data_IF_856465074896
#
_entry.id   IF_856465074896
#
_cell.length_a   1.000
_cell.length_b   1.000
_cell.length_c   1.000
_cell.angle_alpha   90.00
_cell.angle_beta   90.00
_cell.angle_gamma   90.00
#
_symmetry.space_group_name_H-M   'P 1'
#
loop_
_entity.id
_entity.type
_entity.pdbx_description
1 polymer ?
#
# COMPACT_ATOMS: atom_id res chain seq x y z
N UNK A 1 -33.60 -38.59 17.39
CA UNK A 1 -33.21 -37.49 19.31
C UNK A 1 -33.45 -36.53 18.96
N UNK A 2 -34.64 -35.29 19.81
CA UNK A 2 -34.66 -34.54 19.55
C UNK A 2 -33.61 -33.55 19.44
N UNK A 3 -33.96 -32.22 18.65
CA UNK A 3 -32.81 -31.21 18.28
C UNK A 3 -33.10 -29.92 19.47
N UNK A 4 -34.18 -30.52 20.08
CA UNK A 4 -34.65 -28.81 21.06
C UNK A 4 -33.99 -28.95 22.50
N UNK A 5 -33.24 -30.11 22.73
CA UNK A 5 -32.77 -30.25 24.11
C UNK A 5 -31.49 -30.17 24.00
N UNK A 6 -30.71 -29.64 23.38
CA UNK A 6 -29.39 -29.19 23.79
C UNK A 6 -29.09 -27.43 24.22
N UNK A 7 -30.13 -26.79 23.91
CA UNK A 7 -30.06 -25.29 24.87
C UNK A 7 -29.60 -25.41 26.35
N UNK A 8 -30.67 -26.36 26.86
CA UNK A 8 -30.69 -26.48 28.12
C UNK A 8 -29.43 -27.09 29.12
N UNK A 9 -28.44 -27.49 28.56
CA UNK A 9 -27.01 -27.78 28.92
C UNK A 9 -25.99 -26.64 29.07
N UNK A 10 -26.35 -25.28 28.36
CA UNK A 10 -25.51 -24.47 28.17
C UNK A 10 -25.29 -23.28 29.30
N UNK A 11 -26.41 -23.26 30.49
CA UNK A 11 -26.02 -22.63 31.53
C UNK A 11 -25.24 -23.06 32.43
N UNK A 12 -25.32 -24.22 32.24
CA UNK A 12 -24.41 -24.92 33.96
C UNK A 12 -22.47 -25.04 33.40
N UNK A 13 -22.33 -24.51 32.24
CA UNK A 13 -20.87 -23.83 32.19
C UNK A 13 -20.90 -22.59 32.73
N UNK A 14 -21.81 -21.75 33.10
CA UNK A 14 -21.39 -20.57 33.60
C UNK A 14 -21.26 -20.33 34.83
N UNK A 15 -20.51 -20.96 36.08
CA UNK A 15 -20.33 -20.86 37.13
C UNK A 15 -18.58 -21.00 37.22
N UNK A 16 -17.89 -20.27 37.42
CA UNK A 16 -16.44 -19.72 37.62
C UNK A 16 -15.68 -21.37 37.84
N UNK A 17 -15.66 -22.06 36.80
CA UNK A 17 -14.56 -23.37 36.53
C UNK A 17 -13.81 -23.17 36.14
N UNK A 18 -12.48 -22.83 37.05
CA UNK A 18 -11.16 -22.57 36.14
C UNK A 18 -10.89 -23.60 34.87
N UNK A 19 -9.88 -22.77 34.64
CA UNK A 19 -9.12 -23.23 33.20
C UNK A 19 -8.64 -24.45 32.86
N UNK A 20 -9.04 -25.55 34.20
CA UNK A 20 -8.49 -27.05 34.14
C UNK A 20 -9.36 -27.71 34.50
N UNK A 21 -10.62 -27.84 34.16
CA UNK A 21 -11.67 -29.00 34.09
C UNK A 21 -11.65 -29.66 32.76
N UNK A 22 -11.09 -31.14 32.79
CA UNK A 22 -11.30 -31.64 31.51
C UNK A 22 -12.40 -32.27 30.83
N UNK A 23 -13.94 -31.48 31.50
CA UNK A 23 -15.07 -32.09 31.25
C UNK A 23 -15.51 -30.81 30.45
N UNK A 24 -14.66 -29.40 30.71
CA UNK A 24 -15.03 -27.67 30.28
C UNK A 24 -14.00 -27.74 28.36
N UNK A 25 -13.09 -28.32 29.06
CA UNK A 25 -12.41 -28.55 27.62
C UNK A 25 -13.17 -29.84 26.41
N UNK A 26 -13.91 -31.16 27.04
CA UNK A 26 -13.81 -31.43 25.91
C UNK A 26 -14.97 -31.50 25.43
N UNK A 27 -16.03 -30.48 26.11
CA UNK A 27 -16.83 -29.55 25.60
C UNK A 27 -16.46 -28.59 24.29
N UNK A 28 -15.70 -27.73 24.82
CA UNK A 28 -15.25 -27.09 24.12
C UNK A 28 -14.85 -27.68 23.32
N UNK A 29 -13.94 -28.54 22.46
CA UNK A 29 -13.25 -29.44 21.81
C UNK A 29 -14.72 -29.99 20.70
N UNK A 30 -15.76 -30.55 21.82
CA UNK A 30 -17.02 -30.85 20.60
C UNK A 30 -17.60 -30.03 20.12
N UNK A 31 -18.02 -28.56 20.84
CA UNK A 31 -18.36 -27.48 19.64
C UNK A 31 -17.67 -26.93 18.96
N UNK A 32 -16.05 -26.68 18.74
CA UNK A 32 -14.84 -26.26 17.94
C UNK A 32 -15.18 -27.43 16.65
N UNK A 33 -15.20 -28.96 16.50
CA UNK A 33 -15.76 -29.82 16.01
C UNK A 33 -16.87 -29.43 15.05
N UNK A 34 -18.20 -29.08 15.75
CA UNK A 34 -19.29 -28.65 15.48
C UNK A 34 -19.17 -27.47 14.50
N UNK A 35 -18.80 -26.50 14.73
CA UNK A 35 -18.65 -24.93 14.52
C UNK A 35 -18.12 -25.40 12.59
N UNK A 36 -16.57 -26.40 12.52
CA UNK A 36 -16.13 -26.63 11.44
C UNK A 36 -16.68 -27.17 10.87
N UNK A 37 -17.90 -27.98 10.83
CA UNK A 37 -18.73 -28.47 10.21
C UNK A 37 -20.01 -27.78 10.00
N UNK A 38 -20.33 -26.87 10.83
CA UNK A 38 -21.16 -26.03 10.22
C UNK A 38 -20.73 -24.93 8.83
N UNK A 39 -19.58 -24.77 9.19
CA UNK A 39 -18.83 -24.02 8.69
C UNK A 39 -18.25 -24.42 7.01
N UNK A 40 -18.30 -25.61 7.19
CA UNK A 40 -18.34 -26.45 5.42
C UNK A 40 -19.65 -26.78 4.92
N UNK A 41 -20.62 -26.90 5.97
CA UNK A 41 -21.87 -27.62 5.47
C UNK A 41 -23.64 -26.88 5.80
N UNK A 42 -23.26 -25.83 6.72
CA UNK A 42 -24.77 -25.49 6.60
C UNK A 42 -24.81 -24.01 6.13
N UNK A 43 -25.93 -23.91 4.99
CA UNK A 43 -27.00 -23.17 4.47
C UNK A 43 -26.65 -21.56 5.34
N UNK A 44 -26.88 -20.94 4.48
CA UNK A 44 -26.67 -19.40 4.97
C UNK A 44 -27.21 -18.62 6.48
N UNK A 45 -28.39 -19.04 6.33
CA UNK A 45 -29.31 -18.56 7.39
C UNK A 45 -29.72 -19.52 8.62
N UNK A 46 -29.05 -20.47 8.37
CA UNK A 46 -28.64 -20.86 9.83
C UNK A 46 -27.25 -21.13 10.05
N UNK A 47 -25.99 -20.59 9.37
CA UNK A 47 -25.13 -20.04 9.91
C UNK A 47 -25.14 -18.63 10.88
N UNK A 48 -26.14 -17.93 10.66
CA UNK A 48 -26.37 -16.57 11.32
C UNK A 48 -27.19 -16.85 12.72
N UNK A 49 -27.86 -17.87 12.89
CA UNK A 49 -28.53 -17.90 13.66
C UNK A 49 -27.39 -19.08 14.92
N UNK A 50 -26.54 -19.42 14.23
CA UNK A 50 -25.65 -20.62 14.94
C UNK A 50 -24.25 -20.07 15.52
N UNK A 51 -23.91 -18.67 15.07
CA UNK A 51 -22.46 -17.99 15.13
C UNK A 51 -23.39 -16.48 15.94
N UNK A 52 -25.00 -16.11 16.49
CA UNK A 52 -25.19 -15.38 17.23
C UNK A 52 -25.11 -16.41 18.16
N UNK A 53 -26.03 -17.35 18.41
CA UNK A 53 -26.01 -18.47 19.63
C UNK A 53 -24.35 -18.96 20.29
N UNK A 54 -23.32 -19.00 19.57
CA UNK A 54 -22.12 -19.03 19.65
C UNK A 54 -21.52 -18.03 20.42
N UNK A 55 -21.56 -16.91 19.45
CA UNK A 55 -20.90 -15.34 19.84
C UNK A 55 -21.54 -14.87 21.40
N UNK A 56 -22.67 -15.66 22.25
CA UNK A 56 -23.37 -15.21 23.19
C UNK A 56 -22.35 -15.73 24.09
N UNK A 57 -22.14 -17.56 24.11
CA UNK A 57 -21.86 -18.74 24.90
C UNK A 57 -20.66 -19.33 24.65
N UNK A 58 -19.97 -19.03 23.71
CA UNK A 58 -18.75 -19.54 23.27
C UNK A 58 -17.79 -18.41 22.59
N UNK A 59 -17.62 -17.47 23.15
CA UNK A 59 -16.60 -16.38 22.38
C UNK A 59 -15.10 -16.96 22.29
N UNK A 60 -14.75 -17.52 22.71
CA UNK A 60 -13.43 -17.88 23.07
C UNK A 60 -13.18 -19.24 22.02
N UNK A 61 -14.35 -19.54 21.83
CA UNK A 61 -14.50 -20.82 20.88
C UNK A 61 -14.10 -20.10 19.48
N UNK A 62 -15.32 -19.68 19.05
CA UNK A 62 -15.35 -18.77 18.03
C UNK A 62 -14.81 -17.65 17.76
N UNK A 63 -13.95 -17.12 18.24
CA UNK A 63 -12.49 -16.68 18.03
C UNK A 63 -11.43 -17.34 17.05
N UNK A 64 -11.83 -18.65 17.87
CA UNK A 64 -10.42 -19.26 16.94
C UNK A 64 -10.89 -19.51 15.13
N UNK A 65 -12.17 -19.22 14.80
CA UNK A 65 -12.55 -19.94 13.48
C UNK A 65 -13.16 -18.15 12.81
N UNK A 66 -13.15 -17.07 13.62
CA UNK A 66 -12.98 -15.87 13.49
C UNK A 66 -13.26 -15.58 11.98
N UNK A 67 -11.60 -16.03 11.47
CA UNK A 67 -11.11 -15.42 9.96
C UNK A 67 -12.55 -16.66 9.44
N UNK A 68 -12.39 -17.92 9.47
CA UNK A 68 -12.77 -19.06 8.49
C UNK A 68 -14.30 -18.35 8.22
N UNK A 69 -14.79 -18.05 9.34
CA UNK A 69 -16.45 -17.46 9.45
C UNK A 69 -16.49 -16.02 8.51
N UNK A 70 -15.45 -15.28 8.13
CA UNK A 70 -15.43 -14.15 7.84
C UNK A 70 -15.33 -13.86 6.00
N UNK A 71 -14.48 -14.88 5.92
CA UNK A 71 -13.96 -15.45 4.71
C UNK A 71 -15.25 -15.97 3.91
N UNK A 72 -15.58 -16.86 4.75
CA UNK A 72 -17.12 -17.60 3.82
C UNK A 72 -18.27 -16.55 3.82
N UNK A 73 -18.27 -15.70 4.66
CA UNK A 73 -19.16 -14.96 4.28
C UNK A 73 -18.68 -13.57 3.12
N UNK A 74 -17.53 -13.34 2.62
CA UNK A 74 -17.07 -12.48 2.12
C UNK A 74 -16.82 -13.15 0.68
N UNK A 75 -16.91 -14.60 0.24
CA UNK A 75 -17.17 -14.98 -0.96
C UNK A 75 -18.18 -15.32 -1.31
N UNK A 76 -19.41 -14.60 -1.04
CA UNK A 76 -20.77 -14.83 -1.65
C UNK A 76 -21.07 -13.60 -2.47
N UNK A 77 -20.22 -12.55 -2.33
CA UNK A 77 -20.63 -10.90 -2.84
C UNK A 77 -21.63 -10.25 -2.72
N UNK A 78 -22.42 -10.73 -1.77
CA UNK A 78 -23.72 -10.06 -0.99
C UNK A 78 -23.35 -9.26 0.18
N UNK A 79 -23.20 -7.35 -0.57
CA UNK A 79 -23.16 -7.06 0.45
C UNK A 79 -23.82 -6.85 1.85
N UNK A 80 -25.19 -7.31 1.42
CA UNK A 80 -26.04 -6.85 2.78
C UNK A 80 -25.85 -8.11 3.65
N UNK A 81 -25.32 -9.12 3.70
CA UNK A 81 -25.44 -10.35 4.04
C UNK A 81 -24.20 -10.06 5.14
N UNK A 82 -22.83 -9.29 4.85
CA UNK A 82 -21.50 -9.33 5.72
C UNK A 82 -22.62 -7.71 6.32
N UNK A 83 -22.89 -6.75 6.36
CA UNK A 83 -23.83 -5.70 7.28
C UNK A 83 -24.29 -6.54 8.23
N UNK A 84 -25.12 -7.59 8.02
CA UNK A 84 -26.06 -8.53 9.11
C UNK A 84 -25.53 -9.21 10.17
N UNK A 85 -23.79 -9.55 9.77
CA UNK A 85 -22.75 -10.06 10.19
C UNK A 85 -22.03 -9.38 11.07
N UNK A 86 -22.45 -8.42 10.75
CA UNK A 86 -20.77 -7.26 11.39
C UNK A 86 -20.92 -7.29 12.38
N UNK A 87 -21.81 -6.72 13.31
CA UNK A 87 -22.14 -7.36 14.74
C UNK A 87 -21.44 -8.55 15.35
N UNK A 88 -21.97 -9.17 14.88
CA UNK A 88 -21.27 -10.39 15.63
C UNK A 88 -19.81 -10.90 15.57
N UNK A 89 -19.25 -10.60 14.11
CA UNK A 89 -17.97 -10.29 13.87
C UNK A 89 -16.92 -9.60 14.69
N UNK A 90 -17.47 -8.37 14.92
CA UNK A 90 -16.72 -7.17 15.50
C UNK A 90 -17.43 -7.44 16.77
N UNK A 91 -18.25 -7.99 17.70
CA UNK A 91 -18.15 -8.90 18.68
C UNK A 91 -16.86 -9.87 19.37
N UNK A 92 -17.03 -10.32 18.37
CA UNK A 92 -15.93 -11.33 18.16
C UNK A 92 -14.31 -10.97 18.69
N UNK A 93 -13.94 -9.62 17.76
CA UNK A 93 -13.12 -9.26 17.72
C UNK A 93 -12.64 -8.32 18.62
N UNK A 94 -13.44 -7.73 19.47
CA UNK A 94 -13.41 -7.33 20.78
C UNK A 94 -13.30 -7.82 22.16
N UNK A 95 -13.70 -8.77 21.97
CA UNK A 95 -13.60 -9.40 22.87
C UNK A 95 -12.18 -10.63 23.22
N UNK A 96 -11.26 -11.01 21.57
CA UNK A 96 -10.14 -10.99 21.60
C UNK A 96 -9.30 -10.12 21.82
N UNK A 97 -9.76 -8.45 21.52
CA UNK A 97 -8.96 -7.08 22.09
C UNK A 97 -8.81 -7.04 23.71
N UNK A 98 -10.31 -7.34 24.34
CA UNK A 98 -10.61 -7.02 25.92
C UNK A 98 -10.14 -8.11 27.34
N UNK A 99 -9.94 -9.33 26.33
CA UNK A 99 -9.20 -10.51 27.10
C UNK A 99 -7.52 -10.40 26.91
N UNK A 100 -6.91 -8.98 25.86
CA UNK A 100 -5.96 -9.04 25.53
C UNK A 100 -5.21 -10.64 25.36
N UNK A 101 -5.51 -11.19 24.64
CA UNK A 101 -5.24 -12.42 24.08
C UNK A 101 -3.97 -12.30 23.10
N UNK A 102 -2.65 -11.80 23.00
CA UNK A 102 -1.78 -11.85 22.09
C UNK A 102 -1.65 -12.87 21.26
N UNK A 103 -2.20 -13.94 21.40
CA UNK A 103 -2.20 -14.98 20.76
C UNK A 103 -3.12 -14.76 18.98
N UNK A 104 -4.30 -14.33 19.59
CA UNK A 104 -5.14 -14.14 18.69
C UNK A 104 -5.64 -12.70 17.90
N UNK A 105 -4.15 -11.59 18.45
CA UNK A 105 -4.56 -10.41 17.76
C UNK A 105 -3.98 -10.80 16.00
N UNK A 106 -3.61 -11.16 15.37
CA UNK A 106 -3.26 -11.46 14.06
C UNK A 106 -4.44 -11.82 13.38
N UNK A 107 -5.43 -12.92 14.14
CA UNK A 107 -6.79 -13.20 13.88
C UNK A 107 -7.76 -12.22 13.86
N UNK A 108 -7.53 -11.49 14.66
CA UNK A 108 -8.42 -9.74 14.69
C UNK A 108 -7.87 -9.21 13.75
N UNK A 109 -6.92 -8.83 13.23
CA UNK A 109 -6.03 -8.52 12.19
C UNK A 109 -6.79 -8.74 10.61
N UNK A 110 -6.63 -10.20 10.72
CA UNK A 110 -7.36 -10.19 9.65
C UNK A 110 -9.12 -10.42 9.43
N UNK A 111 -9.72 -10.85 10.04
CA UNK A 111 -11.17 -10.59 10.13
C UNK A 111 -11.26 -9.19 9.71
N UNK A 112 -10.59 -8.49 10.25
CA UNK A 112 -10.74 -6.64 10.17
C UNK A 112 -10.56 -6.19 8.37
N UNK A 113 -9.00 -6.93 8.31
CA UNK A 113 -8.97 -7.21 6.78
C UNK A 113 -9.89 -7.05 5.76
N UNK A 114 -10.46 -8.23 6.30
CA UNK A 114 -11.19 -9.31 5.24
C UNK A 114 -12.35 -8.11 4.90
N UNK A 115 -12.85 -7.54 6.12
CA UNK A 115 -14.10 -6.93 6.50
C UNK A 115 -13.75 -5.39 5.99
N UNK A 116 -12.53 -4.91 6.12
CA UNK A 116 -12.20 -3.48 5.57
C UNK A 116 -12.23 -3.15 3.62
N UNK A 117 -11.81 -4.56 3.38
CA UNK A 117 -11.97 -4.48 1.86
C UNK A 117 -13.25 -4.36 1.50
N UNK A 118 -14.40 -4.59 1.87
CA UNK A 118 -15.82 -5.05 1.22
C UNK A 118 -16.16 -3.61 1.71
N UNK A 119 -16.67 -3.22 2.58
CA UNK A 119 -16.85 -2.05 3.30
C UNK A 119 -16.44 -1.46 4.82
N UNK A 120 -16.46 -0.44 5.26
CA UNK A 120 -16.15 0.49 6.53
C UNK A 120 -17.36 0.81 6.72
N UNK A 121 -17.50 0.35 8.26
CA UNK A 121 -18.69 1.01 8.58
C UNK A 121 -18.44 1.84 10.49
N UNK A 122 -19.25 2.86 10.35
CA UNK A 122 -18.25 3.21 12.23
C UNK A 122 -17.99 2.37 13.51
N UNK A 123 -18.67 1.07 13.74
CA UNK A 123 -18.42 0.46 14.54
C UNK A 123 -17.25 -0.43 14.38
N UNK A 124 -16.68 -0.49 13.07
CA UNK A 124 -15.61 -0.72 12.81
C UNK A 124 -14.10 0.05 12.88
N UNK A 125 -14.44 1.22 12.81
CA UNK A 125 -13.23 2.24 13.72
C UNK A 125 -12.94 2.26 14.95
N UNK A 126 -13.87 2.02 15.53
CA UNK A 126 -13.91 1.97 16.98
C UNK A 126 -12.89 0.88 17.25
N UNK A 127 -13.07 -1.01 16.51
CA UNK A 127 -12.07 -1.50 16.35
C UNK A 127 -10.91 -1.19 16.39
N UNK A 128 -10.79 -0.49 15.32
CA UNK A 128 -9.62 -0.57 13.99
C UNK A 128 -8.72 1.17 15.58
N UNK A 129 -9.29 1.95 15.82
CA UNK A 129 -8.69 2.50 16.84
C UNK A 129 -8.20 1.93 17.98
N UNK A 130 -9.15 0.71 18.75
CA UNK A 130 -8.44 -0.23 19.54
C UNK A 130 -7.09 -0.81 18.83
N UNK A 131 -7.19 -1.75 17.86
CA UNK A 131 -5.99 -2.04 17.36
C UNK A 131 -4.60 -1.47 17.07
N UNK A 132 -4.96 -0.17 16.86
CA UNK A 132 -4.46 1.22 16.74
C UNK A 132 -3.46 1.26 18.73
N UNK A 133 -4.27 1.85 19.29
CA UNK A 133 -3.84 1.81 20.56
C UNK A 133 -3.14 0.67 21.15
N UNK A 134 -3.58 -0.59 20.76
CA UNK A 134 -2.58 -1.87 21.50
C UNK A 134 -1.30 -1.71 20.46
N UNK A 135 -0.93 -1.23 19.16
CA UNK A 135 0.25 -1.32 18.43
C UNK A 135 0.99 -0.38 19.08
N UNK A 136 0.14 1.10 19.49
CA UNK A 136 1.01 2.23 19.82
C UNK A 136 1.43 1.99 21.65
N UNK A 137 0.90 1.16 22.34
CA UNK A 137 0.68 1.01 23.93
C UNK A 137 2.12 -0.06 23.59
N UNK A 138 3.37 0.68 24.69
CA UNK A 138 4.20 0.29 24.87
C UNK A 138 4.65 -1.13 25.59
N UNK A 139 3.33 -1.40 26.37
CA UNK A 139 3.14 -2.76 27.44
C UNK A 139 3.07 -4.19 26.62
N UNK A 140 2.86 -3.98 25.31
CA UNK A 140 2.55 -5.05 24.55
C UNK A 140 3.48 -4.86 23.18
N UNK A 141 5.33 -5.03 23.75
CA UNK A 141 6.05 -4.66 22.30
C UNK A 141 6.00 -6.13 21.23
N UNK A 142 5.46 -5.95 20.09
CA UNK A 142 5.20 -6.79 19.37
C UNK A 142 4.34 -7.34 19.17
N UNK A 143 2.95 -7.10 19.67
CA UNK A 143 2.03 -7.69 19.89
C UNK A 143 1.60 -7.98 18.47
N UNK A 144 1.62 -7.03 17.47
CA UNK A 144 1.06 -7.04 15.83
C UNK A 144 2.15 -6.34 15.78
N UNK A 145 3.22 -7.35 14.53
CA UNK A 145 3.87 -7.07 13.29
C UNK A 145 3.15 -5.83 12.36
N UNK A 146 4.17 -4.57 11.87
CA UNK A 146 3.42 -3.73 10.97
C UNK A 146 3.13 -4.42 9.41
N UNK A 147 3.95 -5.13 9.28
CA UNK A 147 3.67 -6.46 7.75
C UNK A 147 2.70 -6.59 7.88
N UNK A 148 2.09 -7.59 8.81
CA UNK A 148 0.10 -7.53 9.02
C UNK A 148 -0.76 -6.62 9.44
N UNK A 149 -0.42 -5.63 9.85
CA UNK A 149 -1.12 -4.55 10.24
C UNK A 149 -1.30 -3.34 9.40
N UNK A 150 -0.40 -3.14 8.21
CA UNK A 150 -0.57 -2.19 7.03
C UNK A 150 -1.88 -3.43 6.36
N UNK A 151 -1.93 -4.76 6.38
CA UNK A 151 -3.09 -5.22 5.56
C UNK A 151 -4.37 -4.89 5.97
N UNK A 152 -4.82 -4.16 6.95
CA UNK A 152 -6.06 -3.47 7.40
C UNK A 152 -5.95 -2.05 6.92
N UNK A 153 -5.10 -1.86 7.63
CA UNK A 153 -4.67 0.10 7.54
C UNK A 153 -4.78 0.85 5.85
N UNK A 154 -4.45 -0.07 4.63
CA UNK A 154 -4.47 0.03 3.72
C UNK A 154 -5.64 0.27 3.04
N UNK A 155 -6.56 -1.07 2.93
CA UNK A 155 -7.87 -1.40 2.55
C UNK A 155 -8.82 -0.17 3.29
N UNK A 156 -8.29 0.20 4.44
CA UNK A 156 -9.35 1.24 5.53
C UNK A 156 -8.83 3.00 4.81
N UNK A 157 -8.24 2.92 3.89
CA UNK A 157 -7.36 4.28 3.31
C UNK A 157 -7.94 3.67 1.99
N UNK A 158 -8.15 2.88 1.34
CA UNK A 158 -8.52 3.23 -0.07
C UNK A 158 -9.88 2.66 -0.10
N UNK A 159 -10.80 1.90 0.43
CA UNK A 159 -12.32 1.41 0.02
C UNK A 159 -13.17 2.74 -0.05
N UNK A 160 -13.54 3.48 1.05
CA UNK A 160 -13.92 4.87 1.16
C UNK A 160 -13.37 5.91 1.79
N UNK A 161 -12.19 6.51 1.27
CA UNK A 161 -11.35 7.60 1.09
C UNK A 161 -11.94 8.72 1.74
N UNK A 162 -13.14 8.86 1.30
CA UNK A 162 -14.03 10.14 1.62
C UNK A 162 -14.82 10.25 2.99
N UNK A 163 -14.94 8.88 3.56
CA UNK A 163 -15.04 8.69 5.15
C UNK A 163 -14.37 9.16 5.81
N UNK A 164 -12.94 7.99 5.28
CA UNK A 164 -11.68 8.28 5.73
C UNK A 164 -11.39 9.51 6.55
N UNK A 165 -11.41 10.45 5.36
CA UNK A 165 -11.09 12.07 5.31
C UNK A 165 -11.82 12.86 6.48
N UNK A 166 -13.41 12.70 5.85
CA UNK A 166 -13.94 13.24 7.32
C UNK A 166 -13.76 13.55 8.65
N UNK A 167 -12.81 12.61 9.31
CA UNK A 167 -12.64 12.19 10.79
C UNK A 167 -11.15 12.76 10.73
N UNK A 168 -10.64 13.75 10.81
CA UNK A 168 -9.33 14.23 11.19
C UNK A 168 -8.70 13.00 11.92
N UNK A 169 -9.11 12.88 12.94
CA UNK A 169 -8.59 11.22 13.76
C UNK A 169 -8.15 10.13 13.22
N UNK A 170 -8.78 10.13 12.44
CA UNK A 170 -8.47 8.71 11.61
C UNK A 170 -6.90 8.86 10.38
N UNK A 171 -7.17 10.06 9.78
CA UNK A 171 -5.44 10.13 9.46
C UNK A 171 -4.32 10.62 10.70
N UNK A 172 -4.97 11.31 11.82
CA UNK A 172 -4.16 11.32 12.81
C UNK A 172 -3.40 9.99 13.38
N UNK A 173 -4.39 9.28 13.77
CA UNK A 173 -4.02 7.88 14.18
C UNK A 173 -2.85 7.28 13.17
N UNK A 174 -3.25 7.08 11.95
CA UNK A 174 -2.48 5.98 10.79
C UNK A 174 -0.93 7.02 11.13
N UNK A 175 -0.75 8.31 11.24
CA UNK A 175 0.66 8.37 11.30
C UNK A 175 1.14 8.75 12.18
N UNK A 176 0.47 8.08 13.25
CA UNK A 176 1.02 8.07 14.54
C UNK A 176 1.76 6.77 14.77
N UNK A 177 0.87 5.86 14.12
CA UNK A 177 1.18 4.12 14.20
C UNK A 177 2.61 4.32 13.03
N UNK A 178 2.70 5.13 11.95
CA UNK A 178 3.90 4.83 11.26
C UNK A 178 5.04 5.72 11.85
N UNK A 179 4.99 6.36 12.54
CA UNK A 179 5.61 7.56 13.22
C UNK A 179 6.37 6.73 14.13
N UNK A 180 5.64 6.23 15.43
CA UNK A 180 6.64 5.06 16.04
C UNK A 180 7.08 3.77 15.38
N UNK A 181 6.89 3.18 14.61
CA UNK A 181 7.16 2.60 13.62
C UNK A 181 8.74 2.96 12.87
N UNK A 182 8.73 4.19 12.38
CA UNK A 182 9.93 4.75 11.57
C UNK A 182 10.80 5.40 13.15
N UNK A 183 10.84 5.74 14.02
CA UNK A 183 11.24 6.33 15.01
C UNK A 183 11.79 4.89 15.73
N UNK A 184 12.09 3.80 15.71
CA UNK A 184 11.95 2.84 16.50
C UNK A 184 13.79 2.27 15.30
N UNK A 185 14.76 2.43 16.42
CA UNK A 185 15.52 1.94 16.10
C UNK A 185 16.27 0.18 15.90
N UNK A 186 15.31 -0.29 16.76
CA UNK A 186 15.34 -1.76 16.46
C UNK A 186 14.78 -2.50 15.63
N UNK A 187 13.94 -1.95 15.06
CA UNK A 187 12.80 -2.37 14.59
C UNK A 187 13.13 -3.13 13.31
N UNK A 188 12.65 -4.18 12.62
CA UNK A 188 13.02 -5.05 11.28
C UNK A 188 12.62 -3.76 10.49
N UNK A 189 13.62 -4.05 9.05
CA UNK A 189 13.68 -3.20 7.71
C UNK A 189 12.30 -3.28 7.18
N UNK A 190 11.89 -4.66 6.99
CA UNK A 190 10.55 -4.90 6.04
C UNK A 190 9.40 -3.87 7.03
N UNK A 191 9.30 -3.89 8.61
CA UNK A 191 8.17 -3.11 8.84
C UNK A 191 8.24 -1.36 8.88
N UNK A 192 9.57 -1.31 9.16
CA UNK A 192 10.08 0.33 8.40
C UNK A 192 9.51 0.61 6.97
N UNK A 193 10.01 -0.51 5.94
CA UNK A 193 9.69 -0.26 4.68
C UNK A 193 7.93 -0.24 4.25
N UNK A 194 7.72 -0.83 5.11
CA UNK A 194 5.75 -0.69 4.65
C UNK A 194 5.04 0.46 5.43
N UNK A 195 6.33 0.88 6.69
CA UNK A 195 5.17 2.41 7.19
C UNK A 195 5.64 3.16 6.37
N UNK A 196 6.80 3.36 6.22
CA UNK A 196 7.37 3.77 5.14
C UNK A 196 6.01 4.00 3.88
N UNK A 197 5.60 2.78 3.16
CA UNK A 197 4.88 2.99 2.35
C UNK A 197 3.44 3.07 2.20
N UNK A 198 3.17 2.76 4.27
CA UNK A 198 1.48 3.33 4.22
C UNK A 198 1.27 5.16 4.70
N UNK A 199 2.41 5.82 4.29
CA UNK A 199 3.24 7.07 4.56
C UNK A 199 2.82 7.43 3.03
N UNK A 200 3.78 7.07 2.13
CA UNK A 200 3.05 7.50 0.94
C UNK A 200 1.83 7.22 0.09
N UNK A 201 1.32 6.04 0.83
CA UNK A 201 -0.37 5.57 0.22
C UNK A 201 -0.98 6.54 0.99
N UNK A 202 -1.09 7.81 2.16
CA UNK A 202 -1.72 8.08 2.56
C UNK A 202 -1.96 9.46 2.11
N UNK A 203 -0.61 10.09 1.51
CA UNK A 203 -0.50 10.91 0.79
C UNK A 203 -0.84 10.90 -0.86
N UNK A 204 -0.62 10.01 -1.07
CA UNK A 204 -1.17 9.92 -2.68
C UNK A 204 -3.02 9.34 -3.05
N UNK A 205 -3.44 9.12 -1.76
CA UNK A 205 -4.60 8.89 -1.62
C UNK A 205 -5.35 9.75 -1.26
N UNK A 206 -5.27 10.71 -0.28
CA UNK A 206 -5.44 11.55 0.06
C UNK A 206 -5.46 13.08 -0.21
N UNK A 207 -4.89 12.88 -1.47
CA UNK A 207 -3.80 14.20 -2.07
C UNK A 207 -4.77 15.66 -2.63
N UNK A 208 -5.92 14.68 -2.82
CA UNK A 208 -7.57 15.81 -3.43
C UNK A 208 -8.15 16.31 -1.90
N UNK A 209 -8.28 15.52 -0.82
CA UNK A 209 -8.60 16.31 0.33
C UNK A 209 -8.40 16.39 1.15
N UNK A 210 -7.34 17.61 1.08
CA UNK A 210 -7.05 18.54 2.50
C UNK A 210 -5.87 18.34 3.13
N UNK A 211 -5.00 16.69 2.97
CA UNK A 211 -4.12 16.64 3.60
C UNK A 211 -2.91 17.34 4.24
N UNK A 212 -2.78 18.47 2.79
CA UNK A 212 -1.66 19.69 3.20
C UNK A 212 -1.28 20.09 4.68
N UNK A 213 -2.05 19.77 5.12
CA UNK A 213 -1.73 20.56 6.72
C UNK A 213 -1.54 19.22 7.42
N UNK A 214 -1.37 17.85 6.99
CA UNK A 214 -0.99 17.21 7.84
C UNK A 214 0.87 16.34 7.06
N UNK A 215 0.81 17.13 5.79
CA UNK A 215 1.84 16.93 4.92
C UNK A 215 3.37 17.52 5.57
N UNK A 216 3.32 18.86 6.77
CA UNK A 216 4.51 19.32 7.44
C UNK A 216 5.31 18.13 8.08
N UNK A 217 3.85 17.72 9.32
CA UNK A 217 4.01 16.73 9.91
C UNK A 217 4.87 15.09 9.44
N UNK A 218 4.25 14.60 8.49
CA UNK A 218 5.04 13.29 7.95
C UNK A 218 6.23 14.00 7.43
N UNK A 219 6.20 14.50 6.66
CA UNK A 219 8.38 15.29 6.28
C UNK A 219 8.93 15.40 6.93
N UNK A 220 8.37 15.79 8.64
CA UNK A 220 9.37 16.00 9.33
C UNK A 220 10.18 13.86 10.18
N UNK A 221 9.08 13.38 9.75
CA UNK A 221 9.42 11.99 10.50
C UNK A 221 10.12 11.78 9.69
N UNK A 222 9.88 11.13 8.20
CA UNK A 222 10.52 10.79 6.99
C UNK A 222 11.81 11.53 6.60
N UNK A 223 12.33 12.97 7.07
CA UNK A 223 13.30 13.72 6.63
C UNK A 223 13.82 13.27 7.76
N UNK A 224 13.64 13.71 8.77
CA UNK A 224 14.85 12.95 10.31
C UNK A 224 14.72 11.48 10.59
N UNK A 225 13.84 10.62 9.86
CA UNK A 225 14.47 8.91 9.59
C UNK A 225 15.61 9.07 8.41
N UNK A 226 15.37 9.59 7.30
CA UNK A 226 15.82 9.98 6.27
C UNK A 226 17.52 10.08 6.44
N UNK A 227 17.88 11.57 7.02
CA UNK A 227 19.09 12.24 7.81
C UNK A 227 19.66 11.76 8.68
N UNK A 228 18.85 10.56 9.66
CA UNK A 228 19.79 10.41 10.65
C UNK A 228 19.48 8.57 10.35
N UNK A 229 20.09 7.77 9.46
CA UNK A 229 20.06 6.59 9.16
C UNK A 229 20.56 5.82 10.57
N UNK A 230 19.51 5.41 11.53
CA UNK A 230 19.86 4.07 12.34
C UNK A 230 20.16 2.55 11.66
N UNK A 231 21.20 1.82 12.12
CA UNK A 231 21.62 0.57 11.86
C UNK A 231 22.16 0.09 10.45
N UNK A 232 22.24 -0.79 10.26
CA UNK A 232 23.14 -1.40 9.18
C UNK A 232 22.48 -0.70 7.65
N UNK A 233 22.95 -0.41 6.79
CA UNK A 233 22.48 0.14 4.69
C UNK A 233 21.16 -0.87 4.66
N UNK A 234 20.48 0.25 5.24
CA UNK A 234 19.06 -0.14 5.18
C UNK A 234 18.46 0.39 3.60
N UNK A 235 18.70 -0.40 2.59
CA UNK A 235 18.82 0.38 1.19
C UNK A 235 17.61 0.58 0.87
N UNK A 236 16.71 -0.41 1.21
CA UNK A 236 15.41 -0.40 0.64
C UNK A 236 14.56 0.56 1.03
N UNK A 237 14.68 0.69 2.59
CA UNK A 237 13.81 1.52 3.85
C UNK A 237 14.36 3.57 2.61
N UNK A 238 15.37 3.41 2.54
CA UNK A 238 15.70 4.40 1.24
C UNK A 238 15.36 4.72 0.61
N UNK A 239 15.61 4.18 -0.33
CA UNK A 239 14.63 4.29 -1.64
C UNK A 239 12.81 4.59 -1.01
N UNK A 240 12.22 4.01 -0.29
CA UNK A 240 11.07 3.53 0.37
C UNK A 240 10.82 5.36 1.08
N UNK A 241 11.38 5.94 1.84
CA UNK A 241 11.60 7.47 2.09
C UNK A 241 11.51 8.29 0.88
N UNK A 242 12.46 7.79 0.09
CA UNK A 242 12.83 9.45 -1.09
C UNK A 242 11.15 8.97 -1.42
N UNK A 243 10.64 8.15 -2.02
CA UNK A 243 9.49 8.16 -3.05
C UNK A 243 8.11 8.38 -1.97
N UNK A 244 8.33 8.55 -0.60
CA UNK A 244 7.45 9.27 0.21
C UNK A 244 7.33 10.73 -0.08
N UNK A 245 8.69 11.39 0.23
CA UNK A 245 8.85 12.79 -0.38
C UNK A 245 8.28 13.18 -1.85
N UNK A 246 8.70 12.27 -2.75
CA UNK A 246 8.31 12.23 -3.94
C UNK A 246 6.72 12.26 -4.02
N UNK A 247 5.98 11.52 -3.75
CA UNK A 247 4.63 11.67 -3.45
C UNK A 247 4.22 12.91 -2.85
N UNK A 248 4.51 13.34 -1.74
CA UNK A 248 4.51 14.91 -0.92
C UNK A 248 4.68 16.00 -2.30
N UNK A 249 5.69 16.08 -3.00
CA UNK A 249 6.16 17.29 -3.65
C UNK A 249 5.06 17.11 -5.08
N UNK A 250 4.41 15.50 -5.65
CA UNK A 250 3.62 15.23 -6.34
C UNK A 250 2.21 16.06 -6.21
N UNK A 251 2.27 15.69 -5.30
CA UNK A 251 0.24 16.05 -4.40
C UNK A 251 0.61 17.85 -3.55
N UNK A 252 1.98 18.02 -3.22
CA UNK A 252 1.78 19.30 -2.15
C UNK A 252 3.17 20.22 -2.65
N UNK A 253 3.82 20.42 -3.81
CA UNK A 253 4.83 20.95 -3.89
C UNK A 253 5.38 22.01 -3.21
N UNK A 254 4.67 23.19 -3.13
CA UNK A 254 4.53 24.34 -2.79
C UNK A 254 5.10 24.29 -0.71
N UNK A 255 4.04 23.21 -0.47
CA UNK A 255 4.38 23.10 1.15
C UNK A 255 5.58 22.22 1.24
N UNK A 256 5.74 21.30 0.59
CA UNK A 256 6.53 20.12 0.75
C UNK A 256 7.95 20.89 0.62
N UNK A 257 8.26 21.71 -0.48
CA UNK A 257 9.92 22.27 -0.95
C UNK A 257 9.53 23.25 0.48
N UNK A 258 8.65 23.98 1.04
CA UNK A 258 8.68 25.20 2.04
C UNK A 258 9.40 24.39 3.29
N UNK A 259 8.71 22.89 4.10
CA UNK A 259 9.14 22.09 5.29
C UNK A 259 10.52 21.13 4.54
N UNK A 260 10.73 21.16 3.78
CA UNK A 260 11.82 20.42 3.39
C UNK A 260 13.20 21.59 3.81
N UNK A 261 12.85 22.99 3.13
CA UNK A 261 13.99 23.70 3.46
C UNK A 261 14.51 23.98 4.75
N UNK A 262 12.85 24.22 5.82
CA UNK A 262 12.93 24.51 7.29
C UNK A 262 13.61 23.07 7.78
N UNK A 263 13.50 21.66 7.76
CA UNK A 263 13.77 20.34 7.59
C UNK A 263 16.03 20.36 8.41
N UNK A 264 16.48 20.61 6.96
CA UNK A 264 17.24 20.22 6.22
C UNK A 264 18.41 21.41 6.19
N UNK A 265 17.79 22.90 6.46
CA UNK A 265 18.92 23.90 6.70
C UNK A 265 19.87 24.17 4.93
N UNK A 266 19.10 23.64 4.24
CA UNK A 266 20.01 23.75 2.95
C UNK A 266 18.87 24.80 1.91
N UNK A 267 19.97 25.15 0.97
CA UNK A 267 19.19 26.58 -0.07
C UNK A 267 18.37 25.74 -1.15
N UNK A 268 18.28 24.20 -1.46
CA UNK A 268 17.58 24.03 -2.50
C UNK A 268 17.75 22.22 -2.12
N UNK A 269 17.06 21.74 -1.15
CA UNK A 269 16.54 20.46 -1.02
C UNK A 269 16.49 19.80 -2.11
N UNK A 270 15.90 19.97 -3.39
CA UNK A 270 15.29 19.02 -4.34
C UNK A 270 17.26 18.41 -5.27
N UNK A 271 18.06 19.35 -4.81
CA UNK A 271 19.52 18.78 -5.14
C UNK A 271 19.80 17.46 -4.65
N UNK A 272 20.02 17.10 -2.96
CA UNK A 272 19.55 15.96 -2.21
C UNK A 272 18.52 14.87 -3.05
N UNK A 273 17.71 15.16 -3.10
CA UNK A 273 16.85 14.24 -3.37
C UNK A 273 17.12 14.06 -5.00
N UNK A 274 17.23 14.91 -5.74
CA UNK A 274 17.15 14.67 -7.22
C UNK A 274 18.96 13.36 -7.23
N UNK A 275 20.24 14.19 -6.77
CA UNK A 275 21.13 13.03 -6.38
C UNK A 275 20.75 11.62 -5.99
N UNK A 276 20.23 11.58 -5.00
CA UNK A 276 19.56 10.15 -4.40
C UNK A 276 18.83 9.55 -5.65
N UNK A 277 17.67 10.02 -6.24
CA UNK A 277 17.09 9.25 -7.46
C UNK A 277 17.87 9.03 -8.18
N UNK A 278 19.05 9.73 -8.94
CA UNK A 278 20.51 9.17 -9.45
C UNK A 278 21.07 8.28 -9.23
N UNK A 279 21.36 7.44 -7.78
CA UNK A 279 21.82 6.66 -7.05
C UNK A 279 21.44 5.49 -7.37
N UNK A 280 19.81 5.40 -6.75
CA UNK A 280 18.75 4.20 -6.74
C UNK A 280 17.89 3.81 -7.64
N UNK A 281 17.74 4.90 -8.64
CA UNK A 281 16.76 4.40 -10.13
C UNK A 281 16.81 3.08 -10.77
N UNK A 282 18.01 2.47 -10.59
CA UNK A 282 18.22 1.34 -11.56
C UNK A 282 17.45 -0.32 -10.22
N UNK A 283 17.47 0.41 -9.47
CA UNK A 283 17.16 -0.50 -8.45
C UNK A 283 15.71 -0.42 -8.02
N UNK A 284 14.90 0.50 -8.55
CA UNK A 284 13.11 0.61 -8.53
C UNK A 284 12.87 -0.90 -9.41
N UNK A 285 12.45 -1.18 -8.77
CA UNK A 285 11.50 -2.68 -9.84
C UNK A 285 9.62 -2.06 -10.35
N UNK A 286 9.09 -1.34 -9.26
CA UNK A 286 7.39 -1.21 -9.42
C UNK A 286 7.16 -0.38 -10.77
N UNK A 287 5.94 -0.75 -10.99
CA UNK A 287 5.23 0.51 -12.01
C UNK A 287 5.23 1.52 -11.25
N UNK A 288 4.68 1.51 -9.96
CA UNK A 288 4.37 2.69 -9.36
C UNK A 288 6.17 3.47 -9.47
N UNK A 289 6.92 3.04 -8.30
CA UNK A 289 8.17 3.25 -8.33
C UNK A 289 9.32 3.92 -9.24
N UNK A 290 8.32 3.61 -10.61
CA UNK A 290 9.29 3.87 -11.87
C UNK A 290 8.30 4.88 -12.79
N UNK A 291 7.19 5.23 -12.49
CA UNK A 291 5.91 6.43 -12.76
C UNK A 291 6.71 7.78 -11.73
N UNK A 292 6.26 7.50 -10.62
CA UNK A 292 5.82 8.86 -9.63
C UNK A 292 7.46 9.33 -9.86
N UNK A 293 8.70 8.69 -10.19
CA UNK A 293 9.96 9.75 -10.29
C UNK A 293 9.96 10.52 -11.77
N UNK A 294 9.58 9.49 -12.91
CA UNK A 294 9.28 10.32 -14.13
C UNK A 294 8.68 11.47 -14.34
N UNK A 295 7.16 11.33 -12.96
CA UNK A 295 6.48 12.77 -12.94
C UNK A 295 7.26 13.64 -12.76
N UNK A 296 8.06 13.50 -11.83
CA UNK A 296 9.39 14.05 -10.44
C UNK A 296 10.12 15.00 -11.79
N UNK A 297 10.60 13.93 -12.51
CA UNK A 297 11.88 14.74 -13.28
C UNK A 297 10.94 15.54 -14.45
N UNK A 298 9.95 15.24 -14.60
CA UNK A 298 9.28 16.97 -15.20
C UNK A 298 9.04 17.84 -15.03
N UNK A 299 8.16 17.71 -13.67
CA UNK A 299 8.06 18.91 -12.62
C UNK A 299 9.31 19.98 -12.60
N UNK A 300 10.99 18.83 -12.13
CA UNK A 300 12.02 19.49 -12.21
C UNK A 300 12.49 20.29 -13.35
N UNK A 301 12.25 19.73 -14.35
CA UNK A 301 12.85 20.18 -15.81
C UNK A 301 11.62 21.31 -16.08
N UNK A 302 10.56 21.39 -15.80
CA UNK A 302 9.80 22.84 -16.10
C UNK A 302 9.98 23.72 -15.00
N UNK A 303 10.94 23.68 -14.03
CA UNK A 303 11.03 24.98 -12.81
C UNK A 303 11.79 25.47 -13.65
N UNK A 304 11.95 26.88 -13.15
CA UNK A 304 12.86 27.90 -13.36
C UNK A 304 14.10 27.58 -12.76
N UNK A 305 15.64 27.96 -13.41
CA UNK A 305 16.70 27.22 -13.30
C UNK A 305 17.35 27.92 -11.76
N UNK A 306 16.60 28.50 -11.01
CA UNK A 306 17.67 28.81 -9.58
C UNK A 306 16.43 28.24 -8.60
N UNK A 307 15.70 27.29 -8.97
CA UNK A 307 14.84 26.63 -8.54
C UNK A 307 14.54 25.06 -8.57
N UNK A 308 15.39 24.52 -9.67
CA UNK A 308 15.03 23.25 -10.13
C UNK A 308 16.67 23.04 -9.46
N UNK A 309 16.64 21.56 -9.15
CA UNK A 309 18.08 20.76 -8.85
C UNK A 309 19.30 21.11 -9.63
N UNK A 310 20.42 21.33 -8.73
CA UNK A 310 21.88 21.74 -9.54
C UNK A 310 22.40 20.93 -10.50
N UNK A 311 22.18 19.53 -10.70
CA UNK A 311 22.78 18.71 -11.32
C UNK A 311 21.85 18.93 -12.76
N UNK A 312 20.50 18.95 -12.72
CA UNK A 312 19.45 19.39 -14.24
C UNK A 312 20.36 20.40 -14.90
N UNK A 313 21.44 21.49 -14.17
CA UNK A 313 21.95 22.55 -15.00
C UNK A 313 22.82 22.07 -15.26
N UNK A 314 23.88 21.67 -14.21
CA UNK A 314 25.72 21.39 -14.57
C UNK A 314 25.45 19.89 -15.08
N UNK A 315 24.89 18.92 -15.51
CA UNK A 315 24.93 17.65 -16.05
C UNK A 315 23.47 17.08 -16.78
N UNK A 316 22.80 17.58 -17.10
CA UNK A 316 21.30 17.65 -18.18
C UNK A 316 21.23 16.08 -18.94
N UNK A 317 22.50 15.61 -18.84
CA UNK A 317 22.79 14.40 -19.87
C UNK A 317 22.51 13.40 -19.00
N UNK A 318 22.56 13.37 -17.68
CA UNK A 318 22.53 12.26 -16.72
C UNK A 318 21.14 12.06 -16.12
N UNK A 319 20.22 13.01 -16.28
CA UNK A 319 19.19 13.32 -15.89
C UNK A 319 18.20 12.41 -16.81
N UNK A 320 18.73 12.82 -18.16
CA UNK A 320 18.03 12.12 -19.47
C UNK A 320 18.16 11.03 -19.48
N UNK A 321 19.22 10.15 -18.94
CA UNK A 321 19.82 9.18 -19.17
C UNK A 321 19.60 7.83 -17.93
N UNK A 322 18.94 9.08 -17.03
CA UNK A 322 18.34 8.30 -15.73
C UNK A 322 16.91 8.32 -16.29
N UNK A 323 15.93 8.93 -17.21
CA UNK A 323 14.82 9.08 -17.59
C UNK A 323 14.36 7.85 -18.79
N UNK A 324 15.91 7.99 -19.86
CA UNK A 324 15.41 6.99 -19.97
C UNK A 324 15.52 5.48 -19.85
N UNK A 325 16.37 5.19 -18.59
CA UNK A 325 16.38 3.82 -17.47
C UNK A 325 15.05 3.46 -17.70
N UNK A 326 14.68 4.58 -16.60
CA UNK A 326 13.50 4.51 -15.84
C UNK A 326 12.31 3.73 -16.87
N UNK A 327 12.11 4.78 -17.78
CA UNK A 327 11.05 4.58 -19.22
C UNK A 327 11.53 3.29 -19.67
N UNK A 328 12.43 2.61 -20.04
CA UNK A 328 12.96 1.05 -20.53
C UNK A 328 12.40 0.03 -18.99
N UNK A 329 12.15 0.48 -17.78
CA UNK A 329 12.09 0.00 -16.62
C UNK A 329 10.42 -0.57 -16.82
N UNK A 330 10.04 0.57 -17.12
CA UNK A 330 8.42 0.75 -16.98
C UNK A 330 7.92 -0.22 -17.68
N UNK A 331 8.19 -0.06 -19.22
CA UNK A 331 8.35 -0.86 -20.39
C UNK A 331 8.44 -2.66 -19.91
N UNK A 332 9.30 -2.73 -19.25
CA UNK A 332 9.63 -4.41 -19.21
C UNK A 332 9.04 -5.13 -18.28
N UNK A 333 8.32 -4.12 -16.97
CA UNK A 333 7.21 -4.71 -16.10
C UNK A 333 6.30 -5.14 -16.95
N UNK A 334 5.61 -3.71 -17.40
CA UNK A 334 4.55 -4.43 -17.83
C UNK A 334 4.32 -5.09 -18.54
N UNK A 335 5.47 -5.58 -20.18
CA UNK A 335 5.41 -6.83 -20.49
C UNK A 335 5.67 -8.17 -19.75
N UNK A 336 6.06 -8.22 -18.97
CA UNK A 336 6.30 -9.12 -18.30
C UNK A 336 5.15 -9.66 -17.41
N UNK A 337 4.29 -8.79 -17.25
CA UNK A 337 2.92 -8.77 -16.65
C UNK A 337 1.87 -9.34 -17.55
N UNK A 338 1.76 -8.78 -18.77
CA UNK A 338 1.19 -9.46 -20.15
C UNK A 338 1.38 -10.49 -20.44
N UNK A 339 2.98 -11.00 -20.28
CA UNK A 339 3.59 -11.76 -20.55
C UNK A 339 2.96 -12.92 -19.67
N UNK A 340 2.59 -12.91 -18.64
CA UNK A 340 2.57 -14.35 -17.62
C UNK A 340 0.66 -14.29 -17.54
N UNK A 341 0.16 -13.10 -18.05
CA UNK A 341 -1.59 -13.30 -18.41
C UNK A 341 -2.07 -13.95 -19.59
N UNK A 342 -0.52 -14.06 -20.62
CA UNK A 342 -1.46 -14.28 -21.71
C UNK A 342 -0.21 -15.81 -21.51
N UNK A 343 0.60 -16.11 -20.83
CA UNK A 343 0.71 -17.64 -20.36
C UNK A 343 -0.50 -18.46 -19.43
N UNK A 344 -1.44 -17.80 -18.68
CA UNK A 344 -2.21 -17.94 -17.82
C UNK A 344 -3.30 -18.18 -18.57
N UNK A 345 -3.91 -18.11 -19.62
CA UNK A 345 -4.64 -17.86 -20.67
C UNK A 345 -4.16 -18.79 -21.95
N UNK A 346 -3.11 -19.58 -21.47
CA UNK A 346 -2.75 -20.73 -22.85
C UNK A 346 -2.22 -20.21 -23.60
N UNK A 347 -1.63 -18.69 -23.85
CA UNK A 347 -1.09 -18.64 -25.08
C UNK A 347 0.47 -18.70 -24.87
N UNK A 348 0.82 -19.17 -24.98
CA UNK A 348 2.36 -19.35 -25.42
C UNK A 348 2.95 -18.75 -26.53
N UNK A 349 3.81 -17.20 -26.08
CA UNK A 349 4.47 -16.48 -26.75
C UNK A 349 5.99 -16.88 -26.29
N UNK A 350 6.89 -16.70 -27.05
CA UNK A 350 8.55 -16.21 -26.64
C UNK A 350 9.22 -15.24 -26.19
N UNK A 351 8.93 -14.84 -24.80
CA UNK A 351 9.23 -13.79 -24.23
C UNK A 351 10.88 -13.91 -23.33
N UNK A 352 11.39 -13.41 -24.37
CA UNK A 352 13.44 -13.32 -24.19
C UNK A 352 13.50 -12.07 -22.91
N UNK A 353 13.78 -12.46 -21.82
CA UNK A 353 13.84 -11.70 -20.39
C UNK A 353 15.21 -11.25 -20.92
N UNK A 354 16.48 -11.49 -21.58
CA UNK A 354 17.18 -11.04 -21.67
C UNK A 354 17.51 -10.08 -23.11
N UNK A 355 16.79 -10.11 -23.87
CA UNK A 355 16.37 -8.78 -24.78
C UNK A 355 16.45 -7.37 -24.05
N UNK A 356 17.55 -6.69 -24.25
CA UNK A 356 17.85 -5.32 -23.90
C UNK A 356 16.44 -4.86 -25.12
N UNK A 357 15.03 -4.93 -23.77
CA UNK A 357 14.01 -4.16 -24.80
C UNK A 357 14.07 -2.84 -25.78
N UNK A 358 14.25 -2.86 -26.58
CA UNK A 358 14.15 -1.94 -27.18
C UNK A 358 12.62 -1.10 -26.89
N UNK A 359 12.47 0.61 -27.03
CA UNK A 359 11.86 1.04 -26.74
C UNK A 359 10.50 1.05 -27.16
N UNK A 360 10.30 0.00 -28.06
CA UNK A 360 9.25 -0.01 -29.12
C UNK A 360 8.19 -0.86 -28.86
N UNK A 361 7.68 -0.70 -27.41
CA UNK A 361 6.54 -1.15 -26.94
C UNK A 361 5.03 -0.53 -27.16
N UNK A 362 4.12 -0.71 -27.44
CA UNK A 362 3.29 0.33 -27.41
C UNK A 362 2.29 -0.18 -26.10
N UNK A 363 2.06 0.66 -25.22
CA UNK A 363 1.35 0.06 -23.84
C UNK A 363 -0.25 0.27 -23.54
N UNK A 364 -0.46 0.14 -25.07
CA UNK A 364 -2.26 0.70 -25.41
C UNK A 364 -3.23 -0.56 -25.20
N UNK A 365 -4.35 -0.60 -23.61
CA UNK A 365 -5.03 -1.19 -23.48
C UNK A 365 -4.91 -1.96 -21.75
N UNK A 366 -3.66 -2.18 -21.21
CA UNK A 366 -3.41 -2.25 -20.19
C UNK A 366 -4.56 -1.10 -19.20
N UNK A 367 -5.37 -1.49 -18.52
CA UNK A 367 -6.45 -0.72 -17.53
C UNK A 367 -5.84 -1.47 -16.50
N UNK A 368 -5.47 -0.79 -15.58
CA UNK A 368 -4.77 -1.22 -14.33
C UNK A 368 -5.87 -1.48 -13.25
N UNK A 369 -7.30 -1.65 -13.75
CA UNK A 369 -8.10 -2.39 -13.02
C UNK A 369 -7.91 -3.82 -13.80
N UNK A 370 -7.52 -4.24 -14.54
CA UNK A 370 -7.32 -5.57 -15.40
C UNK A 370 -6.03 -6.15 -14.61
N UNK A 371 -5.18 -5.36 -13.53
CA UNK A 371 -3.94 -5.96 -12.80
C UNK A 371 -4.05 -5.99 -11.51
N UNK A 372 -5.32 -6.09 -11.33
CA UNK A 372 -5.46 -6.24 -10.00
C UNK A 372 -5.57 -7.51 -9.11
N UNK A 373 -6.03 -8.57 -10.05
CA UNK A 373 -6.50 -9.98 -9.80
C UNK A 373 -5.24 -10.91 -9.40
N UNK A 374 -4.11 -10.64 -10.39
CA UNK A 374 -3.03 -11.61 -9.99
C UNK A 374 -1.73 -11.47 -9.07
N UNK A 375 -1.62 -10.39 -7.91
CA UNK A 375 -1.30 -10.10 -6.69
C UNK A 375 -1.75 -10.83 -5.52
N UNK A 376 -3.17 -10.87 -5.49
CA UNK A 376 -3.23 -10.97 -4.36
C UNK A 376 -3.30 -12.79 -4.00
N UNK A 377 -2.09 -14.34 -4.84
CA UNK A 377 -1.76 -14.88 -4.39
C UNK A 377 -0.79 -15.08 -3.95
N UNK A 378 0.25 -14.07 -3.86
CA UNK A 378 1.73 -14.04 -3.15
C UNK A 378 1.57 -14.04 -1.56
N UNK A 379 1.68 -14.89 -1.08
CA UNK A 379 2.52 -14.32 0.62
C UNK A 379 3.07 -13.40 0.83
N UNK A 380 2.79 -12.37 1.37
CA UNK A 380 2.45 -11.19 1.45
C UNK A 380 4.19 -10.97 1.72
N UNK A 381 5.05 -10.37 0.78
CA UNK A 381 5.88 -9.92 0.79
C UNK A 381 6.81 -8.70 -0.25
N UNK A 382 5.58 -8.12 -0.77
CA UNK A 382 6.41 -6.55 -1.56
C UNK A 382 5.36 -5.49 -1.43
N UNK A 383 5.90 -3.87 -1.14
CA UNK A 383 5.40 -2.62 -0.67
C UNK A 383 4.38 -2.65 -2.32
N UNK A 384 4.87 -3.03 -2.97
CA UNK A 384 3.18 -2.95 -4.48
C UNK A 384 2.57 -3.19 -4.48
N UNK A 385 2.33 -4.33 -3.81
CA UNK A 385 0.60 -4.61 -3.55
C UNK A 385 -0.20 -3.69 -2.77
N UNK A 386 0.56 -2.56 -2.25
CA UNK A 386 -0.24 -1.36 -1.46
C UNK A 386 -0.76 -0.31 -2.66
N UNK A 387 -1.62 -0.38 -3.00
CA UNK A 387 -1.71 0.26 -4.38
C UNK A 387 -2.90 1.46 -3.78
N UNK A 388 -2.40 2.51 -4.51
CA UNK A 388 -3.45 3.77 -4.65
C UNK A 388 -4.32 4.28 -5.89
N UNK A 389 -5.10 5.20 -5.85
CA UNK A 389 -6.06 5.82 -7.46
C UNK A 389 -5.11 6.06 -8.28
N UNK A 390 -3.62 6.51 -8.13
CA UNK A 390 -2.20 6.91 -8.44
C UNK A 390 -1.92 6.05 -9.25
N UNK A 391 -1.85 4.76 -8.47
CA UNK A 391 -1.71 3.70 -9.61
C UNK A 391 -2.46 3.05 -10.83
N UNK A 392 -3.95 3.47 -10.35
CA UNK A 392 -5.01 3.21 -11.51
C UNK A 392 -4.89 3.72 -12.62
N UNK A 393 -4.99 4.96 -12.34
CA UNK A 393 -4.66 5.93 -13.39
C UNK A 393 -3.93 6.23 -14.38
N UNK A 394 -4.36 5.68 -15.47
CA UNK A 394 -3.45 5.88 -17.10
C UNK A 394 -1.99 6.33 -16.75
N UNK A 395 -1.05 4.90 -17.21
CA UNK A 395 0.29 4.73 -17.09
C UNK A 395 0.90 5.54 -18.61
N UNK A 396 -0.25 5.77 -19.34
CA UNK A 396 0.18 6.54 -20.82
C UNK A 396 0.47 7.54 -20.53
N UNK A 397 -0.16 8.44 -19.77
CA UNK A 397 -0.07 10.03 -19.30
C UNK A 397 1.35 10.40 -18.71
N UNK A 398 2.15 9.79 -18.12
CA UNK A 398 3.62 10.06 -18.22
C UNK A 398 4.35 10.11 -19.49
N UNK A 399 3.98 9.51 -20.39
CA UNK A 399 4.76 9.85 -21.41
C UNK A 399 4.54 11.01 -22.39
N UNK A 400 2.89 11.14 -22.37
CA UNK A 400 2.14 12.46 -22.72
C UNK A 400 2.86 13.54 -21.70
N UNK A 401 3.41 13.46 -20.49
CA UNK A 401 3.85 14.23 -20.18
C UNK A 401 5.14 14.94 -19.87
N UNK A 402 6.19 13.65 -20.32
CA UNK A 402 7.28 13.94 -20.75
C UNK A 402 7.30 14.97 -22.06
N UNK A 403 6.62 14.17 -23.33
CA UNK A 403 6.78 14.98 -24.54
C UNK A 403 6.49 16.18 -24.26
N UNK A 404 5.88 16.82 -24.09
CA UNK A 404 4.77 18.05 -23.36
C UNK A 404 6.37 19.20 -22.35
N UNK A 405 6.83 18.41 -21.81
CA UNK A 405 8.09 18.87 -20.84
C UNK A 405 9.32 18.80 -21.58
N UNK A 406 9.44 18.11 -22.65
CA UNK A 406 10.35 17.96 -24.08
C UNK A 406 10.07 19.36 -24.65
N UNK A 407 9.20 19.33 -25.11
CA UNK A 407 8.45 20.20 -25.98
C UNK A 407 8.58 21.79 -25.56
N UNK A 408 8.33 21.98 -24.13
CA UNK A 408 8.20 23.15 -23.99
C UNK A 408 9.67 24.01 -23.19
N UNK A 409 10.14 22.67 -22.88
CA UNK A 409 11.80 23.21 -22.62
C UNK A 409 12.79 23.22 -23.87
N UNK A 410 12.07 22.75 -25.13
CA UNK A 410 12.72 23.02 -26.44
C UNK A 410 12.50 24.42 -26.79
N UNK A 411 11.21 25.34 -26.41
CA UNK A 411 10.73 26.67 -26.52
C UNK A 411 11.31 27.70 -25.48
N UNK A 412 11.71 27.52 -24.15
CA UNK A 412 11.91 27.74 -22.88
C UNK A 412 13.48 27.54 -22.98
N UNK A 413 14.33 26.74 -22.58
CA UNK A 413 15.43 26.98 -22.57
C UNK A 413 15.96 26.06 -23.67
N UNK A 414 16.25 26.40 -24.72
CA UNK A 414 17.32 25.78 -26.06
C UNK A 414 18.57 25.28 -25.60
N UNK A 415 19.45 26.10 -24.63
CA UNK A 415 20.69 26.09 -24.37
C UNK A 415 20.70 24.75 -23.50
N UNK A 416 19.48 24.43 -22.34
CA UNK A 416 19.78 23.41 -21.74
C UNK A 416 19.06 22.11 -22.30
N UNK A 417 17.98 22.07 -23.38
CA UNK A 417 17.90 21.26 -24.25
C UNK A 417 19.22 20.68 -24.85
N UNK A 418 19.79 21.54 -25.23
CA UNK A 418 21.12 21.15 -26.21
C UNK A 418 22.15 20.27 -25.66
N UNK A 419 21.82 20.74 -24.10
CA UNK A 419 23.24 20.21 -23.20
C UNK A 419 22.64 18.90 -22.72
N UNK A 420 21.58 18.20 -22.68
CA UNK A 420 20.75 17.80 -22.12
C UNK A 420 21.30 16.10 -23.68
N UNK A 421 21.25 16.72 -25.11
CA UNK A 421 21.61 16.10 -25.97
C UNK A 421 23.06 15.63 -26.52
N UNK A 422 24.40 16.59 -25.86
CA UNK A 422 25.40 16.77 -26.37
C UNK A 422 26.28 15.57 -25.81
N UNK A 423 25.81 15.06 -24.63
CA UNK A 423 26.37 14.00 -24.02
C UNK A 423 26.12 12.39 -23.64
N UNK A 424 24.91 12.13 -24.64
CA UNK A 424 24.46 11.24 -25.17
C UNK A 424 25.05 10.38 -26.45
N UNK A 425 25.57 8.85 -25.89
CA UNK A 425 25.83 8.03 -26.92
C UNK A 425 24.68 7.67 -28.08
N UNK A 426 25.58 7.17 -29.14
CA UNK A 426 24.52 6.75 -30.09
C UNK A 426 23.32 6.32 -30.05
N UNK A 427 24.02 4.91 -29.02
CA UNK A 427 22.79 4.04 -28.51
C UNK A 427 21.91 4.77 -27.66
N UNK A 428 22.31 5.66 -26.64
CA UNK A 428 21.34 6.37 -25.75
C UNK A 428 20.65 7.33 -26.74
N UNK A 429 20.91 8.03 -27.43
CA UNK A 429 20.35 9.05 -28.33
C UNK A 429 19.18 8.27 -29.28
N UNK A 430 19.27 7.40 -30.24
CA UNK A 430 18.59 5.98 -30.35
C UNK A 430 17.31 5.38 -30.04
N UNK A 431 17.73 5.66 -28.31
CA UNK A 431 16.53 5.05 -27.31
C UNK A 431 15.71 6.60 -27.50
N UNK A 432 16.42 7.42 -26.85
CA UNK A 432 16.24 8.45 -26.78
C UNK A 432 14.73 9.15 -28.21
N UNK A 433 15.44 8.68 -29.17
CA UNK A 433 14.11 8.92 -30.53
C UNK A 433 13.24 7.77 -30.72
N UNK A 434 13.06 7.03 -29.87
CA UNK A 434 12.30 5.80 -30.44
C UNK A 434 11.19 6.16 -29.20
N UNK A 435 11.59 6.58 -27.80
CA UNK A 435 10.86 6.93 -26.66
C UNK A 435 10.18 8.09 -27.39
N UNK A 436 10.77 9.30 -28.07
CA UNK A 436 9.98 10.79 -28.41
C UNK A 436 8.84 10.12 -29.42
N UNK A 437 8.99 9.12 -30.16
CA UNK A 437 8.05 8.74 -30.95
C UNK A 437 7.09 7.46 -30.11
N UNK A 438 7.49 7.35 -29.54
CA UNK A 438 6.14 6.28 -28.66
C UNK A 438 5.77 7.37 -27.58
N UNK A 439 6.20 8.18 -27.03
CA UNK A 439 5.14 9.62 -26.48
C UNK A 439 4.35 10.34 -27.94
N UNK A 440 4.89 10.12 -28.60
CA UNK A 440 3.86 11.41 -29.83
C UNK A 440 2.80 10.11 -29.78
N UNK A 441 3.23 8.72 -30.11
CA UNK A 441 1.95 7.68 -30.23
C UNK A 441 0.85 7.73 -29.25
N UNK A 442 1.53 7.99 -28.06
CA UNK A 442 0.09 7.84 -27.09
C UNK A 442 -0.48 9.04 -27.20
N UNK A 443 -0.07 10.33 -27.08
CA UNK A 443 -1.13 11.83 -27.58
C UNK A 443 -1.58 11.33 -28.37
N UNK A 444 -1.52 11.07 -29.77
CA UNK A 444 -2.24 11.24 -30.53
C UNK A 444 -3.52 10.05 -30.33
N UNK A 445 -3.55 8.79 -29.62
CA UNK A 445 -4.43 8.02 -29.25
C UNK A 445 -5.33 8.60 -27.93
N UNK A 446 -4.80 9.45 -27.43
CA UNK A 446 -6.21 10.43 -26.64
C UNK A 446 -6.34 9.63 -25.66
N UNK A 447 -5.03 9.02 -24.39
CA UNK A 447 -4.95 8.70 -23.46
C UNK A 447 -4.39 9.54 -22.53
#
# INVERSE_FOLDING_TARGET
MNVETAPAAIPLVRSDAEQDDPYVSAVKDTVKSLVKVALKTADYKDMVGIVSKLAENFQDVIACFALEMTEKFAVKDDRSTLVDMEWYILRVVTYIIDKQNVDLYHVAVDVMSTMALIHITEPMWEVIYDLCNIYLNSDHPRAIHFTKFIEVLHPCLVTDTDCFVEEPARLQAFIDVCQVTLDDDEEEESNLVYAAKLMESLILQCGHLHIKEAVPKMMRIVVQRLMNPQGPEMDELRQMLIMVVFAAIYICKEVTISVLREIMEIQNPLDYFCCELLSVHKELTGVHDRKLPLILICEFLSMPAEQRPAVINDDPGKVIKMSISLFRGLQRVVQSREHKRNVDRGIEMEFDERADAELNIDLRGLSVMELIDDDRSGEGGCPELYRTMFDLVDVGGVFVRFKKTMEALERSDRELMCRMLMNLTSKEMQSLRILLKLCERYERTGH
#
